data_IF_024888161926
#
_entry.id   IF_024888161926
#
_cell.length_a   1.000
_cell.length_b   1.000
_cell.length_c   1.000
_cell.angle_alpha   90.00
_cell.angle_beta   90.00
_cell.angle_gamma   90.00
#
_symmetry.space_group_name_H-M   'P 1'
#
loop_
_entity.id
_entity.type
_entity.pdbx_description
1 polymer ?
#
# COMPACT_ATOMS: atom_id res chain seq x y z
N UNK A 1 -5.52 20.19 -7.53
CA UNK A 1 -4.99 21.01 -9.02
C UNK A 1 -4.47 22.64 -8.35
N UNK A 2 -3.49 22.14 -9.12
CA UNK A 2 -2.39 23.57 -9.27
C UNK A 2 -2.23 24.19 -10.39
N UNK A 3 -2.10 25.65 -10.45
CA UNK A 3 -1.25 25.78 -11.64
C UNK A 3 -0.11 25.74 -11.77
N UNK A 4 0.24 25.64 -13.32
CA UNK A 4 1.79 25.50 -14.08
C UNK A 4 2.65 26.32 -12.86
N UNK A 5 2.24 27.27 -12.54
CA UNK A 5 3.81 28.17 -11.24
C UNK A 5 3.66 27.08 -9.95
N UNK A 6 2.52 26.70 -9.39
CA UNK A 6 2.56 25.97 -8.41
C UNK A 6 3.02 24.96 -8.54
N UNK A 7 3.00 23.71 -9.88
CA UNK A 7 3.66 23.14 -10.07
C UNK A 7 4.96 22.84 -9.88
N UNK A 8 5.46 23.86 -10.68
CA UNK A 8 7.14 24.27 -10.99
C UNK A 8 7.73 24.39 -9.79
N UNK A 9 7.17 25.05 -9.17
CA UNK A 9 7.61 25.58 -7.47
C UNK A 9 8.25 24.11 -6.64
N UNK A 10 6.87 23.01 -7.17
CA UNK A 10 7.13 21.56 -5.65
C UNK A 10 8.09 21.42 -6.65
N UNK A 11 8.24 21.03 -7.86
CA UNK A 11 9.70 20.71 -8.72
C UNK A 11 10.76 21.25 -8.19
N UNK A 12 11.13 22.66 -8.08
CA UNK A 12 12.53 23.18 -7.33
C UNK A 12 12.42 23.12 -6.22
N UNK A 13 11.51 22.27 -5.30
CA UNK A 13 11.34 22.08 -3.58
C UNK A 13 12.51 20.85 -3.43
N UNK A 14 13.91 21.15 -2.66
CA UNK A 14 14.46 20.07 -2.12
C UNK A 14 14.14 18.75 -1.43
N UNK A 15 13.19 19.31 -0.77
CA UNK A 15 12.29 18.11 0.37
C UNK A 15 11.54 17.08 -0.48
N UNK A 16 11.39 17.07 -1.64
CA UNK A 16 10.54 16.00 -2.85
C UNK A 16 11.67 15.67 -3.78
N UNK A 17 11.34 14.44 -4.11
CA UNK A 17 11.65 13.95 -5.46
C UNK A 17 10.62 13.29 -6.18
N UNK A 18 11.10 12.29 -7.19
CA UNK A 18 10.54 11.50 -7.83
C UNK A 18 9.41 12.19 -8.22
N UNK A 19 9.06 13.27 -8.71
CA UNK A 19 8.16 14.59 -9.30
C UNK A 19 7.42 14.21 -10.45
N UNK A 20 6.20 13.89 -10.31
CA UNK A 20 5.81 14.09 -12.07
C UNK A 20 4.11 14.65 -12.16
N UNK A 21 3.72 15.52 -13.31
CA UNK A 21 2.52 16.05 -13.26
C UNK A 21 1.79 15.27 -13.74
N UNK A 22 0.47 15.15 -14.18
CA UNK A 22 -0.44 14.78 -14.94
C UNK A 22 -1.27 15.90 -15.30
N UNK A 23 -1.87 16.15 -16.08
CA UNK A 23 -3.04 17.40 -17.19
C UNK A 23 -4.40 16.46 -16.83
N UNK A 24 -5.35 16.51 -16.88
CA UNK A 24 -6.74 16.04 -17.38
C UNK A 24 -7.21 16.87 -18.34
N UNK A 25 -7.13 16.22 -19.39
CA UNK A 25 -7.64 16.49 -20.58
C UNK A 25 -9.09 16.44 -20.74
N UNK A 26 -9.85 15.55 -20.68
CA UNK A 26 -11.27 15.79 -19.98
C UNK A 26 -11.54 14.07 -20.15
N UNK A 27 -12.84 14.19 -19.82
CA UNK A 27 -13.63 12.92 -19.70
C UNK A 27 -14.95 12.34 -20.55
N UNK A 28 -15.04 11.29 -20.83
CA UNK A 28 -16.53 11.06 -21.93
C UNK A 28 -17.15 10.00 -21.14
N UNK A 29 -18.23 9.46 -21.82
CA UNK A 29 -19.33 8.07 -21.17
C UNK A 29 -18.82 7.28 -22.33
N UNK A 30 -18.30 6.26 -21.47
CA UNK A 30 -18.28 4.92 -22.46
C UNK A 30 -19.67 4.32 -22.76
N UNK A 31 -20.34 4.72 -23.70
CA UNK A 31 -21.52 4.00 -24.59
C UNK A 31 -22.10 4.40 -23.17
N UNK A 32 -23.00 3.36 -23.19
CA UNK A 32 -24.36 3.20 -22.40
C UNK A 32 -24.15 2.71 -20.80
N UNK A 33 -22.51 3.15 -20.76
CA UNK A 33 -22.23 2.46 -18.80
C UNK A 33 -22.18 3.03 -18.22
N UNK A 34 -21.94 2.85 -17.10
CA UNK A 34 -21.55 4.03 -16.28
C UNK A 34 -20.05 4.34 -16.17
N UNK A 35 -19.49 3.61 -16.90
CA UNK A 35 -17.65 3.93 -17.13
C UNK A 35 -17.75 5.15 -17.54
N UNK A 36 -16.97 5.82 -17.00
CA UNK A 36 -16.33 7.45 -17.46
C UNK A 36 -14.69 6.78 -18.39
N UNK A 37 -14.36 7.33 -19.45
CA UNK A 37 -12.79 7.07 -19.72
C UNK A 37 -12.65 8.84 -19.75
N UNK A 38 -11.21 8.72 -19.01
CA UNK A 38 -10.95 10.10 -18.52
C UNK A 38 -9.51 10.01 -19.70
N UNK A 39 -9.15 11.06 -20.19
CA UNK A 39 -7.86 11.39 -21.33
C UNK A 39 -6.42 12.23 -19.86
N UNK A 40 -5.69 11.57 -19.72
CA UNK A 40 -4.59 12.50 -18.99
C UNK A 40 -3.26 12.72 -19.85
N UNK A 41 -2.71 13.69 -19.94
CA UNK A 41 -1.36 14.10 -20.16
C UNK A 41 0.01 13.68 -19.21
N UNK A 42 0.81 12.58 -19.29
CA UNK A 42 1.83 12.88 -18.22
C UNK A 42 2.78 12.90 -18.46
N UNK A 43 3.21 13.71 -17.64
CA UNK A 43 4.88 14.63 -17.48
C UNK A 43 5.52 13.93 -16.81
N UNK A 44 7.75 14.27 -16.98
CA UNK A 44 8.17 13.96 -16.35
C UNK A 44 8.28 12.26 -15.89
N UNK A 45 8.32 11.78 -14.54
CA UNK A 45 7.93 11.08 -14.11
C UNK A 45 6.81 10.15 -13.45
N UNK A 46 5.55 11.09 -14.12
CA UNK A 46 4.56 10.39 -13.62
C UNK A 46 4.01 9.29 -14.06
N UNK A 47 4.03 8.87 -15.36
CA UNK A 47 3.41 7.84 -15.64
C UNK A 47 4.52 6.76 -15.28
N UNK A 48 5.44 6.93 -14.81
CA UNK A 48 6.81 5.86 -14.08
C UNK A 48 5.80 5.46 -12.53
N UNK A 49 5.22 6.39 -12.03
CA UNK A 49 4.25 5.95 -10.92
C UNK A 49 3.24 4.93 -10.96
N UNK A 50 2.95 4.88 -12.03
CA UNK A 50 1.76 4.02 -12.37
C UNK A 50 1.89 3.15 -13.78
N UNK A 51 2.68 1.85 -13.37
CA UNK A 51 3.00 1.12 -14.47
C UNK A 51 1.74 0.23 -14.91
N UNK A 52 1.00 0.34 -13.91
CA UNK A 52 -0.25 -0.51 -14.24
C UNK A 52 -1.47 -0.16 -15.59
N UNK A 53 -1.39 1.41 -15.87
CA UNK A 53 -2.22 1.96 -16.56
C UNK A 53 -0.98 2.14 -18.27
N UNK A 54 -0.03 2.11 -17.82
CA UNK A 54 1.28 2.31 -19.50
C UNK A 54 1.51 1.23 -19.63
N UNK A 55 0.70 0.01 -19.42
CA UNK A 55 0.98 -1.10 -20.16
C UNK A 55 0.21 -1.19 -21.73
N UNK A 56 1.47 -1.47 -22.89
CA UNK A 56 0.80 -1.53 -23.71
C UNK A 56 0.66 -3.16 -24.30
N UNK A 57 -0.19 -3.24 -25.07
CA UNK A 57 -0.46 -4.52 -26.25
C UNK A 57 -0.53 -4.53 -27.36
N UNK A 58 -0.49 -3.54 -28.06
CA UNK A 58 -0.03 -2.69 -29.26
C UNK A 58 0.32 -1.60 -29.75
N UNK A 59 1.18 -1.52 -30.36
CA UNK A 59 1.59 -0.17 -30.80
C UNK A 59 2.39 0.07 -29.67
N UNK A 60 2.52 1.64 -29.42
CA UNK A 60 3.50 2.48 -28.44
C UNK A 60 2.87 3.52 -27.78
N UNK A 61 3.42 3.78 -26.66
CA UNK A 61 2.53 5.16 -25.93
C UNK A 61 2.79 6.30 -26.71
N UNK A 62 2.04 7.27 -26.42
CA UNK A 62 1.79 8.70 -27.53
C UNK A 62 3.20 9.24 -26.78
N UNK A 63 3.53 9.67 -27.89
CA UNK A 63 4.67 10.85 -27.52
C UNK A 63 4.27 12.69 -27.92
N UNK A 64 4.02 12.89 -28.76
CA UNK A 64 3.63 14.08 -29.42
C UNK A 64 1.90 14.56 -29.17
N UNK A 65 1.72 15.38 -29.26
CA UNK A 65 0.52 16.22 -29.27
C UNK A 65 -0.56 15.37 -30.49
N UNK A 66 -1.75 15.56 -29.63
CA UNK A 66 -2.72 14.74 -30.38
C UNK A 66 -2.74 13.12 -30.65
N UNK A 67 -1.45 12.54 -30.12
CA UNK A 67 -1.38 11.04 -30.43
C UNK A 67 -2.66 10.29 -28.75
N UNK A 68 -2.73 9.07 -28.90
CA UNK A 68 -3.55 8.77 -27.82
C UNK A 68 -3.36 7.28 -27.85
N UNK A 69 -3.47 6.82 -27.12
CA UNK A 69 -3.37 5.33 -26.46
C UNK A 69 -5.23 5.23 -25.82
N UNK A 70 -5.53 4.13 -25.86
CA UNK A 70 -6.59 3.26 -25.28
C UNK A 70 -7.08 2.38 -25.29
N UNK A 71 -7.76 1.73 -23.94
CA UNK A 71 -7.65 0.17 -23.80
C UNK A 71 -8.89 -0.33 -24.98
N UNK A 72 -8.66 -1.73 -25.19
CA UNK A 72 -9.61 -2.49 -26.85
C UNK A 72 -10.65 -2.37 -25.82
N UNK A 73 -10.90 -2.51 -24.69
CA UNK A 73 -12.49 -2.47 -24.07
C UNK A 73 -13.11 -0.72 -24.13
N UNK A 74 -12.11 0.35 -24.11
CA UNK A 74 -12.39 1.73 -24.50
C UNK A 74 -12.69 1.91 -25.62
N UNK A 75 -12.26 1.18 -26.34
CA UNK A 75 -12.58 1.72 -27.85
C UNK A 75 -13.83 0.25 -28.48
N UNK A 76 -14.84 -0.46 -28.06
CA UNK A 76 -15.41 -1.39 -27.85
C UNK A 76 -16.76 -0.72 -27.49
N UNK A 77 -16.44 -0.08 -26.23
CA UNK A 77 -17.61 0.75 -25.31
C UNK A 77 -18.00 2.06 -26.56
N UNK A 78 -16.86 2.44 -26.76
CA UNK A 78 -17.60 3.76 -27.53
C UNK A 78 -17.37 3.50 -28.64
N UNK A 79 -18.23 2.40 -29.68
CA UNK A 79 -18.26 1.66 -30.40
C UNK A 79 -17.68 2.19 -31.67
N UNK A 80 -15.79 2.28 -31.11
CA UNK A 80 -14.83 2.52 -32.00
C UNK A 80 -14.39 1.17 -32.97
N UNK A 81 -14.63 1.12 -34.33
CA UNK A 81 -13.64 0.47 -34.93
C UNK A 81 -12.26 0.57 -35.87
N UNK A 82 -11.01 0.85 -34.34
CA UNK A 82 -10.28 1.76 -34.92
C UNK A 82 -9.11 0.81 -34.65
N UNK A 83 -8.09 0.66 -35.54
CA UNK A 83 -6.55 0.43 -35.10
C UNK A 83 -5.55 1.16 -34.88
N UNK A 84 -4.42 0.09 -34.75
CA UNK A 84 -3.19 1.74 -34.48
C UNK A 84 -3.08 2.02 -36.08
N UNK A 85 -2.62 3.80 -35.92
CA UNK A 85 -2.52 3.99 -36.69
C UNK A 85 -4.09 5.39 -37.51
N UNK A 86 -4.84 4.91 -36.81
CA UNK A 86 -6.64 5.62 -36.95
C UNK A 86 -6.29 6.85 -36.15
N UNK A 87 -7.43 7.73 -37.39
CA UNK A 87 -7.53 8.50 -36.07
C UNK A 87 -9.54 8.55 -35.81
N UNK A 88 -9.08 8.89 -34.42
CA UNK A 88 -10.53 8.65 -33.68
C UNK A 88 -10.74 10.14 -33.08
N UNK A 89 -12.06 10.10 -32.80
CA UNK A 89 -12.89 11.30 -32.79
C UNK A 89 -13.57 11.46 -31.17
N UNK A 90 -13.18 12.21 -30.50
CA UNK A 90 -13.97 11.87 -29.07
C UNK A 90 -14.31 13.37 -28.63
N UNK A 91 -15.99 13.13 -27.79
CA UNK A 91 -16.12 14.49 -27.80
C UNK A 91 -15.90 14.33 -25.89
N UNK A 92 -15.42 14.91 -25.52
CA UNK A 92 -14.77 15.00 -24.23
C UNK A 92 -15.52 16.26 -23.57
N UNK A 93 -15.54 16.37 -22.25
CA UNK A 93 -15.91 17.24 -21.13
C UNK A 93 -14.66 17.62 -20.00
N UNK A 94 -14.87 18.58 -19.81
CA UNK A 94 -13.40 19.04 -18.41
C UNK A 94 -14.19 20.03 -17.63
N UNK A 95 -14.44 19.92 -16.47
CA UNK A 95 -14.71 20.21 -15.20
C UNK A 95 -13.83 20.75 -14.52
N UNK A 96 -13.85 21.48 -13.85
CA UNK A 96 -12.26 21.67 -12.57
C UNK A 96 -13.44 21.48 -11.24
N UNK A 97 -12.41 20.64 -10.61
CA UNK A 97 -12.71 20.29 -9.08
C UNK A 97 -13.21 21.03 -8.41
N UNK A 98 -13.19 22.62 -8.30
CA UNK A 98 -13.79 23.45 -7.37
C UNK A 98 -15.10 23.65 -7.25
N UNK A 99 -15.35 23.37 -8.93
CA UNK A 99 -16.61 24.13 -9.55
C UNK A 99 -16.18 25.62 -9.76
N UNK A 100 -15.04 26.24 -9.90
CA UNK A 100 -14.43 27.77 -10.13
C UNK A 100 -14.88 28.31 -11.69
N UNK A 101 -15.01 27.16 -12.39
CA UNK A 101 -14.95 27.40 -14.00
C UNK A 101 -16.20 26.69 -14.38
N UNK A 102 -17.06 27.19 -15.66
CA UNK A 102 -17.88 26.26 -16.44
C UNK A 102 -17.57 25.22 -16.77
N UNK A 103 -18.35 24.12 -16.85
CA UNK A 103 -17.74 22.94 -17.67
C UNK A 103 -17.55 23.28 -19.72
N UNK A 104 -16.08 23.04 -19.67
CA UNK A 104 -15.68 22.85 -21.14
C UNK A 104 -16.19 21.85 -21.86
N UNK A 105 -16.36 21.89 -23.48
CA UNK A 105 -16.75 20.76 -24.04
C UNK A 105 -16.14 20.87 -25.32
N UNK A 106 -15.72 20.05 -25.73
CA UNK A 106 -15.36 20.10 -27.40
C UNK A 106 -14.72 18.58 -27.49
N UNK A 107 -14.84 18.82 -28.99
CA UNK A 107 -14.01 17.37 -29.92
C UNK A 107 -13.15 17.34 -30.04
N UNK A 108 -12.29 16.21 -29.54
CA UNK A 108 -10.89 15.88 -29.86
C UNK A 108 -10.53 14.91 -30.82
N UNK A 109 -9.76 15.43 -31.90
CA UNK A 109 -9.00 14.34 -32.64
C UNK A 109 -7.76 13.68 -32.11
N UNK A 110 -8.04 12.64 -32.91
CA UNK A 110 -6.08 11.86 -32.29
C UNK A 110 -6.09 10.66 -32.87
N UNK A 111 -4.46 10.54 -33.26
CA UNK A 111 -4.43 9.25 -33.47
C UNK A 111 -3.97 8.26 -33.14
N UNK A 112 -4.92 7.20 -33.14
CA UNK A 112 -4.48 6.33 -31.92
C UNK A 112 -3.33 5.48 -32.28
N UNK A 113 -2.04 6.05 -31.12
CA UNK A 113 -0.86 5.10 -32.04
C UNK A 113 -0.64 3.89 -30.49
N UNK A 114 -1.68 3.20 -29.75
CA UNK A 114 -1.21 2.01 -28.75
C UNK A 114 -2.71 2.09 -28.42
N UNK A 115 -2.93 0.59 -28.17
CA UNK A 115 -3.46 -0.33 -27.31
C UNK A 115 -3.40 -0.15 -25.97
N UNK A 116 -3.87 -0.06 -24.66
CA UNK A 116 -3.75 -0.38 -23.91
C UNK A 116 -4.01 -2.01 -23.20
N UNK A 117 -3.22 -2.41 -22.19
CA UNK A 117 -4.08 -3.19 -21.75
C UNK A 117 -5.06 -2.75 -20.84
N UNK A 118 -6.52 -3.81 -20.42
CA UNK A 118 -7.24 -3.15 -19.75
C UNK A 118 -7.25 -3.53 -18.28
N UNK A 119 -7.33 -2.29 -17.63
CA UNK A 119 -7.01 -2.37 -16.06
C UNK A 119 -8.27 -2.58 -15.35
N UNK A 120 -8.14 -3.70 -14.55
CA UNK A 120 -9.15 -4.07 -13.22
C UNK A 120 -9.61 -2.90 -12.34
N UNK A 121 -8.86 -2.01 -11.89
CA UNK A 121 -8.88 -1.38 -11.25
C UNK A 121 -9.59 -0.60 -11.82
N UNK A 122 -9.69 0.44 -13.19
CA UNK A 122 -10.60 1.38 -14.21
C UNK A 122 -12.21 0.44 -13.24
N UNK A 123 -12.28 -0.48 -14.27
CA UNK A 123 -13.74 -1.04 -14.10
C UNK A 123 -13.81 -1.20 -12.67
N UNK A 124 -13.21 -1.46 -11.84
CA UNK A 124 -13.46 -1.63 -10.32
C UNK A 124 -14.27 0.06 -9.50
N UNK A 125 -13.34 1.03 -9.86
CA UNK A 125 -13.63 2.30 -9.86
C UNK A 125 -14.43 3.30 -10.59
N UNK A 126 -15.03 2.73 -11.67
CA UNK A 126 -16.14 3.40 -12.67
C UNK A 126 -15.34 4.64 -14.05
N UNK A 127 -13.81 4.59 -13.40
CA UNK A 127 -13.30 5.25 -14.79
C UNK A 127 -11.94 4.78 -15.50
N UNK A 128 -12.06 4.64 -16.46
CA UNK A 128 -10.83 3.96 -17.17
C UNK A 128 -9.66 5.51 -17.64
N UNK A 129 -8.72 4.92 -18.09
CA UNK A 129 -7.50 5.57 -18.20
C UNK A 129 -7.13 5.63 -19.68
N UNK A 130 -7.24 6.92 -20.35
CA UNK A 130 -6.47 7.06 -21.82
C UNK A 130 -5.66 7.79 -21.88
N UNK A 131 -4.43 7.45 -21.85
CA UNK A 131 -3.32 8.43 -22.02
C UNK A 131 -3.27 9.22 -23.69
N UNK A 132 -2.81 10.59 -23.38
CA UNK A 132 -2.87 11.09 -24.43
C UNK A 132 -0.77 11.77 -24.69
N UNK A 133 -0.71 12.12 -25.71
CA UNK A 133 0.45 13.30 -25.77
C UNK A 133 0.94 14.10 -25.51
N UNK A 134 2.43 14.23 -25.00
CA UNK A 134 3.16 15.78 -24.38
C UNK A 134 2.30 17.06 -25.42
N UNK A 135 2.14 18.42 -24.91
CA UNK A 135 1.13 19.64 -25.70
C UNK A 135 -0.40 19.23 -26.53
N UNK A 136 -0.55 17.88 -26.12
CA UNK A 136 -2.47 17.31 -26.39
C UNK A 136 -2.80 18.37 -25.23
N UNK A 137 -3.14 18.97 -24.13
CA UNK A 137 -3.17 19.37 -23.01
C UNK A 137 -3.50 21.02 -23.76
N UNK A 138 -2.13 21.58 -24.07
CA UNK A 138 -2.53 23.02 -24.61
C UNK A 138 -3.04 23.36 -25.63
N UNK A 139 -3.10 22.55 -26.69
CA UNK A 139 -3.71 22.43 -28.08
C UNK A 139 -4.55 22.35 -28.06
N UNK A 140 -5.59 21.51 -26.95
CA UNK A 140 -6.99 21.45 -26.99
C UNK A 140 -7.53 22.06 -25.71
N UNK A 141 -7.18 22.83 -24.89
CA UNK A 141 -7.72 23.32 -23.34
C UNK A 141 -7.56 24.86 -23.71
N UNK A 142 -8.56 25.77 -23.43
CA UNK A 142 -7.83 27.05 -22.72
C UNK A 142 -6.85 26.83 -21.75
N UNK A 143 -6.05 28.23 -21.15
CA UNK A 143 -5.20 28.21 -20.65
C UNK A 143 -5.47 28.11 -19.15
N UNK A 144 -7.08 28.35 -18.29
CA UNK A 144 -7.65 28.23 -17.38
C UNK A 144 -7.71 27.22 -16.87
N UNK A 145 -7.95 26.11 -17.81
CA UNK A 145 -8.22 24.70 -17.56
C UNK A 145 -7.07 23.76 -18.10
N UNK A 146 -5.90 24.46 -17.88
CA UNK A 146 -4.47 23.96 -17.93
C UNK A 146 -4.35 23.68 -16.46
N UNK A 147 -4.41 22.74 -15.61
CA UNK A 147 -4.52 22.36 -14.19
C UNK A 147 -3.69 21.11 -13.97
N UNK A 148 -2.83 21.29 -12.87
CA UNK A 148 -1.72 20.15 -12.88
C UNK A 148 -2.03 19.35 -11.28
N UNK A 149 -2.05 18.13 -11.65
CA UNK A 149 -2.00 17.24 -10.75
C UNK A 149 -0.64 16.86 -10.12
N UNK A 150 -0.14 17.03 -9.28
CA UNK A 150 1.34 16.60 -9.25
C UNK A 150 1.61 15.84 -7.88
N UNK A 151 2.10 14.31 -8.44
CA UNK A 151 2.69 13.59 -7.32
C UNK A 151 4.07 13.08 -7.41
N UNK A 152 4.50 13.16 -6.06
CA UNK A 152 5.64 13.59 -5.23
C UNK A 152 6.09 12.09 -3.95
N UNK A 153 7.05 11.83 -3.94
CA UNK A 153 7.98 11.63 -3.14
C UNK A 153 8.16 12.70 -1.92
N UNK A 154 8.35 12.00 -0.45
CA UNK A 154 9.40 13.26 0.52
C UNK A 154 10.83 12.37 0.70
N UNK A 155 11.18 13.27 1.54
CA UNK A 155 12.52 12.90 1.59
C UNK A 155 12.51 12.44 3.21
N UNK A 156 12.15 11.53 3.96
CA UNK A 156 12.34 11.13 5.42
C UNK A 156 10.91 10.46 6.07
N UNK A 157 11.22 9.86 6.61
CA UNK A 157 9.55 9.06 7.21
C UNK A 157 9.20 9.75 8.26
N UNK A 158 9.64 10.48 9.28
CA UNK A 158 9.78 11.44 10.30
C UNK A 158 8.74 12.68 10.43
N UNK A 159 9.26 13.15 8.85
CA UNK A 159 8.60 14.88 9.06
C UNK A 159 7.98 14.60 7.72
N UNK A 160 7.18 13.24 7.19
CA UNK A 160 6.37 13.57 6.38
C UNK A 160 5.40 14.57 6.55
N UNK A 161 4.59 14.49 7.19
CA UNK A 161 3.24 15.05 7.36
C UNK A 161 4.06 16.82 7.86
N UNK A 162 4.77 17.26 8.52
CA UNK A 162 5.19 18.56 8.51
C UNK A 162 5.14 18.94 6.98
N UNK A 163 6.72 18.13 6.06
CA UNK A 163 6.66 18.96 4.88
C UNK A 163 5.57 18.92 4.01
N UNK A 164 4.32 17.83 3.71
CA UNK A 164 3.25 18.45 3.23
C UNK A 164 2.77 19.22 3.52
N UNK A 165 2.52 19.59 4.69
CA UNK A 165 1.65 20.66 5.00
C UNK A 165 2.07 21.58 4.87
N UNK A 166 3.33 22.07 4.95
CA UNK A 166 4.06 23.55 4.90
C UNK A 166 4.20 23.19 2.98
N UNK A 167 4.06 22.43 2.53
CA UNK A 167 4.24 22.39 0.98
C UNK A 167 2.98 23.08 0.50
N UNK A 168 1.57 22.28 1.02
CA UNK A 168 0.64 22.88 0.84
C UNK A 168 0.03 24.36 1.59
N UNK A 169 0.70 24.96 2.40
CA UNK A 169 0.61 25.99 2.61
C UNK A 169 1.74 27.27 2.07
N UNK A 170 2.54 26.83 1.67
CA UNK A 170 3.45 27.98 0.53
C UNK A 170 3.07 27.61 -0.62
N UNK A 171 2.15 26.38 -1.22
CA UNK A 171 1.74 26.84 -2.69
C UNK A 171 0.00 27.09 -2.53
N UNK A 172 -0.59 27.49 -1.34
CA UNK A 172 -1.73 27.91 -1.00
C UNK A 172 -3.17 26.85 -1.87
N UNK A 173 -2.90 25.62 -1.40
CA UNK A 173 -3.62 24.23 -1.30
C UNK A 173 -4.17 24.17 -0.14
N UNK A 174 -5.78 23.87 0.08
CA UNK A 174 -6.27 23.46 0.37
C UNK A 174 -6.17 21.90 0.83
N UNK A 175 -5.78 21.50 2.07
CA UNK A 175 -5.83 20.07 2.77
C UNK A 175 -6.44 19.04 1.77
N UNK A 176 -8.26 19.40 1.56
CA UNK A 176 -9.09 18.86 0.80
C UNK A 176 -8.57 18.44 -0.68
N UNK A 177 -7.54 18.53 -0.72
CA UNK A 177 -6.77 18.99 -2.51
C UNK A 177 -5.84 17.61 -2.52
N UNK A 178 -5.61 17.32 -1.22
CA UNK A 178 -4.25 16.64 -1.06
C UNK A 178 -4.92 15.74 -0.63
N UNK A 179 -3.86 14.10 -1.17
CA UNK A 179 -4.16 12.81 -1.47
C UNK A 179 -3.28 11.72 -1.51
N UNK A 180 -3.61 11.44 -0.34
CA UNK A 180 -2.17 10.26 0.62
C UNK A 180 -2.46 8.55 -0.70
N UNK A 181 -1.49 8.35 -1.01
CA UNK A 181 -1.37 6.93 -1.35
C UNK A 181 -1.13 5.87 0.14
N UNK A 182 -2.24 5.98 0.64
CA UNK A 182 -2.47 5.30 1.79
C UNK A 182 -1.78 3.72 2.38
N UNK A 183 -2.09 3.26 1.16
CA UNK A 183 -1.46 1.40 0.96
C UNK A 183 -0.13 1.93 1.05
N UNK A 184 0.64 2.47 0.75
CA UNK A 184 2.16 3.15 0.11
C UNK A 184 2.54 3.52 1.59
N UNK A 185 1.98 4.52 2.13
CA UNK A 185 2.29 5.03 3.64
C UNK A 185 2.38 4.22 4.66
N UNK A 186 1.16 3.16 4.60
CA UNK A 186 0.63 2.25 5.86
C UNK A 186 1.83 1.02 5.35
N UNK A 187 2.25 0.35 4.22
CA UNK A 187 2.96 -0.25 4.48
C UNK A 187 4.07 -0.22 4.60
N UNK A 188 4.80 1.04 4.29
CA UNK A 188 6.09 1.51 4.52
C UNK A 188 6.08 2.29 6.54
N UNK A 189 5.39 2.21 6.91
CA UNK A 189 4.93 2.39 8.27
C UNK A 189 5.37 4.27 8.18
N UNK A 190 4.53 4.96 7.66
CA UNK A 190 4.35 6.36 7.40
C UNK A 190 2.97 7.21 8.44
N UNK A 191 2.90 7.72 9.17
CA UNK A 191 1.78 8.42 9.54
C UNK A 191 1.31 9.45 8.65
N UNK A 192 0.19 9.45 8.73
CA UNK A 192 0.13 11.09 7.81
C UNK A 192 -1.42 11.20 8.56
N UNK A 193 -1.89 12.20 8.28
CA UNK A 193 -3.03 12.93 8.74
C UNK A 193 -4.45 13.14 7.55
N UNK A 194 -5.36 12.60 7.58
CA UNK A 194 -6.32 12.48 6.73
C UNK A 194 -7.03 13.34 7.26
N UNK A 195 -7.10 14.66 7.42
CA UNK A 195 -8.02 15.65 7.83
C UNK A 195 -9.50 15.99 7.48
N UNK A 196 -9.59 15.78 6.28
CA UNK A 196 -10.58 16.09 5.42
C UNK A 196 -11.44 15.40 5.20
N UNK A 197 -11.74 13.84 5.15
CA UNK A 197 -12.68 12.71 4.55
C UNK A 197 -13.11 11.93 5.79
N UNK A 198 -13.16 11.60 6.83
CA UNK A 198 -13.49 10.55 7.68
C UNK A 198 -13.45 10.79 9.19
N UNK A 199 -14.50 10.78 9.68
CA UNK A 199 -14.98 10.86 11.43
C UNK A 199 -14.32 9.91 12.32
N UNK A 200 -12.81 8.97 11.96
CA UNK A 200 -12.19 8.71 12.39
C UNK A 200 -10.82 8.98 12.81
N UNK A 201 -10.81 9.64 14.05
CA UNK A 201 -10.11 10.03 14.66
C UNK A 201 -8.43 9.57 14.51
N UNK A 202 -7.54 10.55 14.70
CA UNK A 202 -6.11 10.44 14.57
C UNK A 202 -5.81 9.25 14.93
N UNK A 203 -4.79 8.82 14.02
CA UNK A 203 -3.16 8.15 14.66
C UNK A 203 -3.32 6.74 14.49
N UNK A 204 -4.72 5.67 14.65
CA UNK A 204 -4.27 4.27 14.51
C UNK A 204 -4.92 3.52 13.28
N UNK A 205 -3.53 3.29 12.33
CA UNK A 205 -4.09 2.51 10.89
C UNK A 205 -5.07 1.47 11.89
N UNK A 206 -5.99 1.26 10.84
CA UNK A 206 -6.95 -0.19 10.84
C UNK A 206 -6.00 -1.32 10.83
N UNK A 207 -5.01 -1.42 9.51
CA UNK A 207 -4.45 -2.59 9.90
C UNK A 207 -3.62 -2.78 11.18
N UNK A 208 -2.85 -1.31 11.58
CA UNK A 208 -2.04 -2.25 13.00
C UNK A 208 -2.81 -2.28 14.27
N UNK A 209 -4.37 -1.88 14.18
CA UNK A 209 -4.85 -2.42 14.94
C UNK A 209 -5.24 -4.15 14.56
N UNK A 210 -5.98 -4.30 13.81
CA UNK A 210 -6.17 -5.82 13.55
C UNK A 210 -4.58 -6.29 13.31
N UNK A 211 -3.48 -5.90 13.22
CA UNK A 211 -2.02 -6.70 13.29
C UNK A 211 -1.88 -7.27 15.03
N UNK A 212 -2.30 -5.87 15.65
CA UNK A 212 -1.98 -6.08 17.22
C UNK A 212 -3.19 -7.39 17.80
N UNK A 213 -4.21 -6.92 17.42
CA UNK A 213 -5.59 -7.79 17.95
C UNK A 213 -5.35 -9.38 17.46
N UNK A 214 -4.67 -9.87 16.51
CA UNK A 214 -4.62 -11.07 15.75
C UNK A 214 -3.66 -11.53 16.61
N UNK A 215 -2.77 -10.51 16.60
CA UNK A 215 -1.13 -11.00 17.38
C UNK A 215 -1.14 -11.30 18.95
N UNK A 216 -1.98 -10.26 19.67
CA UNK A 216 -2.73 -10.82 20.96
C UNK A 216 -3.08 -12.30 21.26
N UNK A 217 -4.06 -12.25 20.17
CA UNK A 217 -5.16 -13.45 19.76
C UNK A 217 -4.18 -14.67 19.58
N UNK A 218 -3.30 -14.81 19.10
CA UNK A 218 -2.12 -16.16 18.96
C UNK A 218 -1.33 -16.05 20.26
N UNK A 219 -1.15 -15.03 20.96
CA UNK A 219 0.02 -15.10 21.86
C UNK A 219 -1.14 -15.75 22.84
N UNK A 220 -2.33 -15.52 22.56
CA UNK A 220 -2.48 -15.89 24.34
C UNK A 220 -3.35 -17.37 24.12
N UNK A 221 -3.48 -17.66 22.75
CA UNK A 221 -3.70 -19.13 22.11
C UNK A 221 -2.22 -19.73 22.44
N UNK A 222 -0.89 -19.23 21.96
CA UNK A 222 0.31 -20.13 22.68
C UNK A 222 0.53 -20.32 23.88
N UNK A 223 -0.18 -19.09 24.51
CA UNK A 223 -0.37 -19.53 26.34
C UNK A 223 -0.69 -20.38 26.99
N UNK A 224 -1.73 -20.36 26.41
CA UNK A 224 -2.45 -21.40 26.83
C UNK A 224 -2.24 -23.00 26.53
N UNK A 225 -1.46 -23.25 25.28
CA UNK A 225 -0.90 -24.24 25.25
C UNK A 225 0.22 -24.31 25.90
N UNK A 226 1.04 -23.68 26.46
CA UNK A 226 2.66 -24.17 26.60
C UNK A 226 2.00 -23.99 28.67
N UNK A 227 0.90 -23.26 28.73
CA UNK A 227 0.45 -23.60 30.19
C UNK A 227 -0.30 -24.88 30.18
N UNK A 228 -0.83 -25.91 29.50
CA UNK A 228 -1.23 -26.95 30.02
C UNK A 228 -0.18 -28.05 29.36
N UNK A 229 0.78 -27.44 28.41
CA UNK A 229 1.95 -28.66 28.31
C UNK A 229 2.68 -28.47 29.80
N UNK A 230 2.71 -27.52 30.23
CA UNK A 230 3.35 -27.55 31.56
C UNK A 230 2.80 -28.21 32.93
N UNK A 231 1.27 -27.81 32.83
CA UNK A 231 0.25 -28.63 33.91
C UNK A 231 0.26 -29.94 33.73
N UNK A 232 0.47 -30.71 32.74
CA UNK A 232 0.28 -31.94 32.41
C UNK A 232 2.15 -32.27 32.82
N UNK A 233 3.18 -31.71 32.50
CA UNK A 233 4.32 -32.82 32.90
C UNK A 233 4.51 -32.33 34.64
N UNK A 234 4.06 -31.07 34.83
CA UNK A 234 4.17 -30.86 36.77
C UNK A 234 3.09 -32.43 37.28
N UNK A 235 2.20 -32.38 36.97
CA UNK A 235 1.03 -33.48 37.62
C UNK A 235 1.95 -34.72 37.28
N UNK A 236 2.95 -35.06 36.10
CA UNK A 236 2.90 -36.28 36.05
C UNK A 236 4.37 -36.47 36.85
N UNK A 237 5.07 -35.50 37.96
CA UNK A 237 6.33 -35.00 38.32
C UNK A 237 5.85 -35.21 39.74
N UNK A 238 4.75 -35.01 40.57
CA UNK A 238 4.51 -34.41 41.25
C UNK A 238 4.53 -34.93 42.90
N UNK A 239 5.05 -36.69 41.85
CA UNK A 239 5.62 -37.40 43.44
C UNK A 239 7.33 -37.28 43.59
N UNK A 240 7.63 -36.96 42.21
CA UNK A 240 8.72 -36.71 42.40
C UNK A 240 9.61 -35.17 42.98
N UNK A 241 8.52 -34.52 43.26
CA UNK A 241 8.55 -32.55 43.81
C UNK A 241 8.09 -32.72 45.33
N UNK A 242 7.04 -33.88 45.51
CA UNK A 242 6.82 -34.16 46.72
C UNK A 242 8.07 -34.74 47.81
N UNK A 243 8.82 -35.84 46.91
CA UNK A 243 10.18 -36.22 47.61
C UNK A 243 11.21 -35.59 47.58
N UNK A 244 11.55 -34.37 46.48
CA UNK A 244 12.23 -33.39 47.37
C UNK A 244 11.93 -32.46 48.36
N UNK A 245 10.83 -32.46 48.88
CA UNK A 245 10.14 -31.25 49.55
C UNK A 245 10.55 -32.16 50.86
N UNK A 246 9.95 -33.80 50.99
CA UNK A 246 10.35 -34.07 52.31
C UNK A 246 11.56 -34.53 52.60
N UNK A 247 12.77 -34.09 51.86
CA UNK A 247 13.94 -34.50 52.30
C UNK A 247 14.90 -32.81 52.41
N UNK A 248 13.69 -31.64 52.28
CA UNK A 248 13.93 -30.64 53.00
C UNK A 248 13.86 -29.48 51.92
N UNK A 249 13.77 -29.91 50.60
CA UNK A 249 13.38 -28.85 49.49
C UNK A 249 12.84 -28.08 49.69
N UNK A 250 13.14 -26.54 49.48
CA UNK A 250 12.42 -25.53 49.96
C UNK A 250 11.60 -25.26 48.38
N UNK A 251 10.02 -24.55 48.77
CA UNK A 251 9.28 -24.27 47.73
C UNK A 251 9.81 -23.38 46.35
N UNK A 252 10.92 -22.35 46.78
CA UNK A 252 11.73 -21.67 45.94
C UNK A 252 12.59 -22.53 44.61
N UNK A 253 12.84 -23.53 45.56
CA UNK A 253 13.43 -24.29 44.90
C UNK A 253 13.48 -25.04 43.40
N UNK A 254 11.90 -25.47 43.89
CA UNK A 254 11.15 -25.51 42.74
C UNK A 254 10.26 -24.61 41.85
N UNK A 255 10.27 -24.01 42.26
CA UNK A 255 9.73 -23.00 41.36
C UNK A 255 11.03 -22.53 40.13
N UNK A 256 12.48 -22.51 41.01
CA UNK A 256 13.72 -22.41 40.14
C UNK A 256 14.09 -23.35 39.05
N UNK A 257 14.01 -24.43 39.40
CA UNK A 257 13.53 -25.56 38.76
C UNK A 257 12.95 -25.65 37.01
N UNK A 258 11.28 -25.44 37.65
CA UNK A 258 10.28 -25.50 36.53
C UNK A 258 10.86 -23.97 35.72
N UNK A 259 11.05 -22.75 36.27
CA UNK A 259 11.99 -21.62 35.16
C UNK A 259 12.96 -22.16 34.51
N UNK A 260 13.71 -22.72 35.04
CA UNK A 260 14.96 -23.36 34.41
C UNK A 260 14.69 -23.85 32.80
N UNK A 261 13.85 -24.87 33.30
CA UNK A 261 13.44 -25.93 32.30
C UNK A 261 12.87 -25.01 31.41
N UNK A 262 12.04 -24.12 31.29
CA UNK A 262 11.02 -23.57 30.73
C UNK A 262 11.92 -22.73 29.92
N UNK A 263 13.22 -22.16 30.63
CA UNK A 263 14.32 -21.26 29.66
C UNK A 263 15.34 -22.01 28.79
N UNK A 264 15.79 -23.71 29.29
CA UNK A 264 16.40 -24.30 28.11
C UNK A 264 15.33 -24.96 27.13
N UNK A 265 13.91 -24.93 27.49
CA UNK A 265 12.89 -24.70 26.11
C UNK A 265 13.02 -23.72 25.09
N UNK A 266 12.84 -22.57 26.04
CA UNK A 266 12.65 -20.94 24.82
C UNK A 266 13.90 -21.41 24.41
N UNK A 267 14.97 -21.58 25.15
CA UNK A 267 16.16 -21.47 24.21
C UNK A 267 16.83 -21.99 23.27
N UNK A 268 16.10 -23.29 22.94
CA UNK A 268 15.83 -24.22 22.13
C UNK A 268 14.66 -24.06 20.66
N UNK A 269 13.46 -23.40 21.19
CA UNK A 269 12.39 -23.32 20.35
C UNK A 269 12.26 -21.73 20.03
N UNK A 270 12.58 -20.91 20.74
CA UNK A 270 12.48 -19.16 19.98
C UNK A 270 13.17 -19.48 19.01
N UNK A 271 14.73 -19.90 18.64
CA UNK A 271 15.61 -19.39 17.43
C UNK A 271 14.41 -20.78 16.10
N UNK A 272 14.79 -21.94 16.68
CA UNK A 272 13.60 -22.64 15.47
C UNK A 272 12.68 -22.13 15.51
N UNK A 273 11.56 -21.60 16.01
CA UNK A 273 10.38 -20.53 16.02
C UNK A 273 10.69 -19.55 14.85
N UNK A 274 11.66 -18.68 15.17
CA UNK A 274 12.04 -17.81 14.41
C UNK A 274 12.31 -18.08 13.17
N UNK A 275 13.18 -19.25 12.45
CA UNK A 275 13.43 -18.84 11.75
C UNK A 275 12.36 -20.07 10.40
N UNK A 276 11.61 -20.71 11.32
CA UNK A 276 10.25 -21.42 10.50
C UNK A 276 9.36 -20.09 10.31
N UNK A 277 8.95 -19.73 11.39
CA UNK A 277 8.16 -18.01 11.20
C UNK A 277 8.75 -17.20 10.29
N UNK A 278 9.47 -16.89 9.74
CA UNK A 278 10.30 -16.32 8.78
C UNK A 278 10.06 -16.60 7.71
N UNK A 279 10.58 -17.79 7.39
CA UNK A 279 9.94 -18.82 6.15
C UNK A 279 8.30 -18.74 6.23
N UNK A 280 7.75 -19.33 6.82
CA UNK A 280 6.19 -19.31 6.59
C UNK A 280 5.87 -18.17 6.43
N UNK A 281 6.15 -16.90 7.32
CA UNK A 281 6.20 -15.43 6.52
C UNK A 281 6.38 -15.39 5.12
N UNK A 282 7.37 -15.50 5.03
CA UNK A 282 7.78 -15.30 3.20
C UNK A 282 6.98 -15.94 2.35
N UNK A 283 6.34 -17.59 2.73
CA UNK A 283 6.04 -18.07 1.75
C UNK A 283 4.44 -17.73 1.68
N UNK A 284 3.64 -17.44 2.56
CA UNK A 284 2.44 -16.91 2.51
C UNK A 284 2.58 -15.44 1.83
N UNK A 285 3.60 -14.73 1.92
CA UNK A 285 3.19 -13.85 1.16
C UNK A 285 3.43 -13.89 0.14
N UNK A 286 4.66 -14.44 -1.00
CA UNK A 286 4.49 -14.92 -2.12
C UNK A 286 3.32 -15.66 -2.17
N UNK A 287 2.59 -16.33 -1.95
CA UNK A 287 1.91 -17.67 -2.33
C UNK A 287 0.06 -16.16 -2.54
N UNK A 288 0.59 -15.10 -1.42
CA UNK A 288 -0.70 -14.04 -1.34
C UNK A 288 -0.65 -14.01 -2.72
N UNK A 289 0.29 -13.06 -3.06
CA UNK A 289 0.84 -12.31 -4.76
C UNK A 289 0.41 -12.84 -5.78
N UNK A 290 0.65 -14.50 -5.81
CA UNK A 290 0.31 -15.01 -6.27
C UNK A 290 -1.05 -15.52 -7.03
N UNK A 291 -1.89 -14.86 -6.11
CA UNK A 291 -3.42 -14.99 -5.89
C UNK A 291 -3.85 -14.03 -6.17
N UNK A 292 -3.54 -12.28 -5.99
CA UNK A 292 -3.83 -10.99 -6.05
C UNK A 292 -3.27 -10.64 -7.60
N UNK A 293 -4.55 -9.86 -7.84
CA UNK A 293 -3.56 -9.41 -9.59
C UNK A 293 -2.72 -8.02 -9.67
N UNK A 294 -1.87 -8.19 -9.91
CA UNK A 294 -0.85 -7.33 -9.88
C UNK A 294 -0.84 -6.01 -9.81
N UNK A 295 -1.65 -5.53 -10.65
CA UNK A 295 -2.28 -4.18 -11.30
C UNK A 295 -2.76 -3.78 -9.56
N UNK A 296 -3.72 -4.17 -8.63
CA UNK A 296 -3.79 -3.78 -7.19
C UNK A 296 -2.86 -3.10 -6.59
N UNK A 297 -1.45 -3.63 -6.70
CA UNK A 297 0.11 -2.62 -6.35
C UNK A 297 0.93 -2.20 -7.22
N UNK A 298 0.07 -1.50 -8.21
CA UNK A 298 0.78 -0.64 -9.16
C UNK A 298 2.50 -1.89 -9.67
N UNK A 299 2.19 -2.69 -9.81
CA UNK A 299 3.16 -3.67 -10.04
C UNK A 299 2.92 -3.93 -11.50
N UNK A 300 4.09 -4.08 -12.80
CA UNK A 300 4.19 -4.58 -13.76
C UNK A 300 3.51 -5.78 -13.77
N UNK A 301 4.20 -6.98 -12.96
CA UNK A 301 4.59 -8.33 -13.55
C UNK A 301 4.06 -8.77 -11.54
N UNK A 302 3.92 -10.34 -11.50
CA UNK A 302 3.67 -11.23 -10.19
C UNK A 302 5.13 -11.38 -10.19
N UNK A 303 6.17 -11.52 -11.10
CA UNK A 303 7.46 -11.18 -10.45
C UNK A 303 8.28 -10.25 -10.13
N UNK A 304 8.26 -8.92 -10.50
CA UNK A 304 8.81 -7.74 -10.30
C UNK A 304 8.04 -7.33 -8.65
N UNK A 305 6.90 -8.18 -8.52
CA UNK A 305 6.40 -7.56 -6.97
C UNK A 305 7.07 -8.66 -6.11
N UNK A 306 7.27 -9.71 -6.49
CA UNK A 306 7.84 -11.15 -5.84
C UNK A 306 9.39 -10.63 -5.54
N UNK A 307 10.14 -10.16 -6.66
CA UNK A 307 11.62 -9.26 -6.07
C UNK A 307 11.41 -8.36 -5.61
N UNK A 308 10.70 -7.05 -5.59
CA UNK A 308 10.30 -6.46 -4.47
C UNK A 308 10.15 -6.90 -2.86
N UNK A 309 9.33 -7.98 -2.55
CA UNK A 309 9.43 -8.69 -1.16
C UNK A 309 10.37 -9.55 -0.80
N UNK A 310 10.84 -10.00 -1.81
CA UNK A 310 12.18 -10.91 -1.27
C UNK A 310 13.24 -9.54 -0.84
N UNK A 311 13.47 -8.57 -1.94
CA UNK A 311 14.72 -7.40 -1.36
C UNK A 311 14.09 -7.00 -0.06
N UNK A 312 12.82 -6.65 0.08
CA UNK A 312 12.56 -6.17 1.41
C UNK A 312 12.91 -6.81 2.40
N UNK A 313 13.11 -5.83 3.38
CA UNK A 313 13.85 -7.03 4.95
C UNK A 313 12.38 -7.23 5.33
N UNK A 314 11.41 -7.77 5.02
CA UNK A 314 10.10 -8.56 5.61
C UNK A 314 10.51 -8.31 7.15
N UNK A 315 11.34 -8.45 7.99
CA UNK A 315 11.70 -8.52 9.41
C UNK A 315 12.69 -7.65 9.71
N UNK A 316 13.15 -6.75 10.54
CA UNK A 316 13.61 -5.66 11.77
C UNK A 316 14.32 -6.67 12.65
N UNK A 317 15.42 -6.18 13.05
CA UNK A 317 16.25 -6.78 14.01
C UNK A 317 15.15 -6.43 15.16
N UNK A 318 14.67 -4.80 15.40
CA UNK A 318 13.77 -4.95 16.31
C UNK A 318 12.58 -5.54 17.16
N UNK A 319 12.08 -5.85 16.01
CA UNK A 319 11.26 -6.77 15.53
C UNK A 319 11.07 -8.00 16.27
N UNK A 320 12.42 -8.30 15.96
CA UNK A 320 12.88 -9.75 16.41
C UNK A 320 13.04 -9.83 18.04
N UNK A 321 13.41 -8.88 18.29
CA UNK A 321 14.02 -8.91 19.71
C UNK A 321 12.57 -8.97 20.55
N UNK A 322 11.53 -7.81 20.27
CA UNK A 322 10.21 -7.78 20.45
C UNK A 322 9.80 -9.01 20.52
N UNK A 323 9.78 -10.07 19.67
CA UNK A 323 9.02 -11.05 19.67
C UNK A 323 9.60 -12.12 20.63
N UNK A 324 10.87 -11.94 20.64
CA UNK A 324 11.78 -12.61 21.70
C UNK A 324 11.27 -12.74 23.57
N UNK A 325 11.09 -11.29 23.66
CA UNK A 325 10.91 -10.64 24.54
C UNK A 325 9.64 -11.05 24.98
N UNK A 326 8.47 -10.86 24.44
CA UNK A 326 7.01 -11.09 24.30
C UNK A 326 6.96 -12.83 24.60
N UNK A 327 7.55 -13.44 24.00
CA UNK A 327 7.53 -14.34 23.92
C UNK A 327 7.81 -15.25 25.26
N UNK A 328 9.14 -14.85 25.92
CA UNK A 328 9.66 -15.12 27.18
C UNK A 328 8.53 -14.68 28.35
N UNK A 329 8.18 -13.57 28.12
CA UNK A 329 7.14 -13.05 29.18
C UNK A 329 6.20 -13.75 29.16
N UNK A 330 5.35 -14.21 27.81
CA UNK A 330 4.34 -15.05 27.57
C UNK A 330 4.59 -16.24 28.67
N UNK A 331 5.89 -17.43 28.29
CA UNK A 331 6.16 -18.36 28.64
C UNK A 331 5.97 -18.40 30.23
N UNK A 332 6.77 -17.19 30.89
CA UNK A 332 6.88 -17.06 32.02
C UNK A 332 5.49 -16.65 32.76
N UNK A 333 4.75 -16.01 32.28
CA UNK A 333 3.66 -15.93 33.08
C UNK A 333 2.65 -17.31 32.52
N UNK A 334 2.42 -18.12 31.49
CA UNK A 334 1.77 -19.12 31.62
C UNK A 334 2.29 -20.47 32.94
N UNK A 335 3.94 -20.57 32.56
CA UNK A 335 4.50 -21.49 33.66
C UNK A 335 4.21 -20.80 35.41
N UNK A 336 4.11 -19.83 35.83
CA UNK A 336 3.67 -19.53 37.05
C UNK A 336 2.52 -20.06 37.84
N UNK A 337 0.99 -19.75 37.21
CA UNK A 337 0.08 -20.65 37.91
C UNK A 337 0.86 -22.19 37.65
N UNK A 338 1.03 -22.89 36.50
CA UNK A 338 1.63 -24.13 36.55
C UNK A 338 2.17 -24.53 37.70
N UNK A 339 3.50 -24.13 37.94
CA UNK A 339 4.40 -24.18 38.78
C UNK A 339 3.36 -24.02 40.31
N UNK A 340 2.26 -23.25 40.42
CA UNK A 340 1.58 -23.31 42.15
C UNK A 340 1.11 -24.47 42.04
N UNK A 341 0.73 -25.58 41.35
CA UNK A 341 0.46 -26.57 41.62
C UNK A 341 1.00 -27.87 42.19
N UNK A 342 2.67 -27.59 41.82
CA UNK A 342 3.79 -28.42 42.22
C UNK A 342 4.15 -27.80 43.62
#
# INVERSE_FOLDING_TARGET
>A
QLSREQAQKLHEDDRVYDVGDTVFVGSTTLGNSSLNLYLREYHDNALAMYPAISKIKEGHLPEKASEIALSEDSLRYLGLDAAVGDTVSLDMRVSVMDGSLPEFEYCGKFILTGILESSYIGYSTGTVEGIVGNGTAEKLLPEEYLLYSTDFKTHGKKNFQSIVYDLAKNLDVEDRYIQYNWILLDAVGISYDETSNSDVGAGFSFMTVACVLVGLLVLFAAGLVIYNILKISITKRIKEYGTLRAIGGERGQIYRLVSLQLLILCGIGIPIGLVLGTLAAKATLIAATGALNPDIFMANSVSELNEAISAASTVKFPMLLASIAVTLLFALMAAFPAARYA
#
